data_IF_353368260767
#
_entry.id   IF_353368260767
#
_cell.length_a   1.000
_cell.length_b   1.000
_cell.length_c   1.000
_cell.angle_alpha   90.00
_cell.angle_beta   90.00
_cell.angle_gamma   90.00
#
_symmetry.space_group_name_H-M   'P 1'
#
loop_
_entity.id
_entity.type
_entity.pdbx_description
1 polymer ?
#
# COMPACT_ATOMS: atom_id res chain seq x y z
N UNK A 1 71.17 84.92 28.37
CA UNK A 1 70.38 85.80 28.72
C UNK A 1 69.12 85.82 27.60
N UNK A 2 68.27 85.88 27.87
CA UNK A 2 66.94 86.34 27.19
C UNK A 2 65.60 85.48 26.15
N UNK A 3 65.17 84.77 27.02
CA UNK A 3 63.53 85.08 26.48
C UNK A 3 63.18 83.96 25.19
N UNK A 4 62.14 83.10 25.40
CA UNK A 4 61.39 82.68 25.22
C UNK A 4 59.75 83.37 24.48
N UNK A 5 59.38 83.39 23.16
CA UNK A 5 58.05 83.43 22.78
C UNK A 5 57.32 82.19 22.18
N UNK A 6 56.25 82.00 23.07
CA UNK A 6 55.59 80.99 22.73
C UNK A 6 54.64 81.30 22.05
N UNK A 7 53.93 80.70 20.65
CA UNK A 7 53.35 81.33 19.80
C UNK A 7 52.59 79.52 19.42
N UNK A 8 51.59 79.25 20.14
CA UNK A 8 50.58 78.05 19.43
C UNK A 8 49.94 78.55 18.70
N UNK A 9 49.34 78.44 17.21
CA UNK A 9 47.79 77.80 16.99
C UNK A 9 47.79 76.83 15.47
N UNK A 10 47.28 75.97 15.91
CA UNK A 10 46.47 75.10 14.57
C UNK A 10 47.42 74.66 13.67
N UNK A 11 47.74 73.23 14.07
CA UNK A 11 47.91 72.30 12.44
C UNK A 11 46.38 71.90 12.15
N UNK A 12 46.74 71.68 10.80
CA UNK A 12 45.97 71.16 9.60
C UNK A 12 46.17 69.67 9.88
N UNK A 13 45.10 68.87 10.85
CA UNK A 13 44.63 67.43 11.21
C UNK A 13 43.83 67.00 9.39
N UNK A 14 44.47 66.54 8.59
CA UNK A 14 43.63 66.06 7.59
C UNK A 14 43.40 65.05 8.13
N UNK A 15 42.26 64.88 8.57
CA UNK A 15 41.22 63.35 9.13
C UNK A 15 41.42 62.42 7.92
N UNK A 16 42.50 61.47 7.77
CA UNK A 16 42.00 60.28 7.13
C UNK A 16 41.58 58.99 7.62
N UNK A 17 39.91 59.20 7.60
CA UNK A 17 38.67 58.03 7.90
C UNK A 17 39.56 57.43 8.18
N UNK A 18 40.03 56.92 9.08
CA UNK A 18 40.09 55.14 9.34
C UNK A 18 38.95 54.04 8.56
N UNK A 19 39.26 53.61 7.78
CA UNK A 19 38.86 52.56 6.91
C UNK A 19 37.50 51.78 8.51
N UNK A 20 36.33 51.54 8.27
CA UNK A 20 35.44 51.13 8.95
C UNK A 20 35.73 49.57 9.16
N UNK A 21 35.67 48.85 9.83
CA UNK A 21 36.25 47.53 10.17
C UNK A 21 35.38 46.84 9.14
N UNK A 22 36.29 46.12 8.45
CA UNK A 22 35.89 45.40 7.12
C UNK A 22 34.79 44.66 8.05
N UNK A 23 33.40 44.46 8.35
CA UNK A 23 32.55 43.41 8.63
C UNK A 23 32.75 42.47 8.04
N UNK A 24 32.84 41.38 8.14
CA UNK A 24 32.86 40.07 7.50
C UNK A 24 31.44 39.73 6.97
N UNK A 25 31.49 40.05 5.33
CA UNK A 25 30.72 39.64 5.10
C UNK A 25 29.50 38.25 5.26
N UNK A 26 28.46 37.48 5.77
CA UNK A 26 28.35 36.45 6.28
C UNK A 26 26.71 36.32 5.63
N UNK A 27 26.34 35.22 5.23
CA UNK A 27 25.41 34.74 4.14
C UNK A 27 24.62 33.38 4.81
N UNK A 28 23.54 33.55 5.60
CA UNK A 28 23.20 32.27 5.99
C UNK A 28 21.43 32.02 5.82
N UNK A 29 21.15 30.54 6.02
CA UNK A 29 19.58 30.50 6.05
C UNK A 29 19.73 29.27 7.10
N UNK A 30 18.66 29.63 7.77
CA UNK A 30 17.80 28.60 8.69
C UNK A 30 16.14 28.75 8.60
N UNK A 31 15.54 27.14 8.55
CA UNK A 31 16.50 26.61 9.02
C UNK A 31 18.01 25.69 8.09
N UNK A 32 18.48 25.11 8.22
CA UNK A 32 20.04 24.22 7.18
C UNK A 32 19.35 23.41 6.75
N UNK A 33 17.87 22.66 7.13
CA UNK A 33 17.23 21.62 6.02
C UNK A 33 16.23 21.89 5.70
N UNK A 34 15.50 21.68 4.65
CA UNK A 34 13.82 22.00 4.16
C UNK A 34 13.91 21.05 3.41
N UNK A 35 12.36 21.46 2.78
CA UNK A 35 11.54 20.40 2.01
C UNK A 35 11.19 21.35 0.85
N UNK A 36 10.80 21.05 -0.33
CA UNK A 36 10.74 21.43 -1.33
C UNK A 36 9.16 22.67 -1.09
N UNK A 37 8.89 23.82 -1.32
CA UNK A 37 7.84 24.53 -1.10
C UNK A 37 8.03 25.30 0.38
N UNK A 38 8.87 24.42 0.79
CA UNK A 38 8.90 25.32 2.23
C UNK A 38 9.59 26.85 2.29
N UNK A 39 8.94 27.36 3.35
CA UNK A 39 9.52 28.86 3.50
C UNK A 39 10.90 28.41 4.74
N UNK A 40 11.65 29.27 4.13
CA UNK A 40 13.28 29.72 4.84
C UNK A 40 13.41 30.89 5.14
N UNK A 41 14.31 31.30 6.22
CA UNK A 41 14.94 32.68 6.36
C UNK A 41 16.23 32.89 6.04
N UNK A 42 16.74 33.54 5.29
CA UNK A 42 17.77 34.30 4.77
C UNK A 42 18.38 35.49 5.46
N UNK A 43 19.65 35.15 6.09
CA UNK A 43 20.12 36.25 7.05
C UNK A 43 21.06 36.74 6.35
N UNK A 44 21.42 37.83 5.80
CA UNK A 44 22.60 38.59 5.40
C UNK A 44 23.27 39.78 6.41
N UNK A 45 24.79 39.75 6.35
CA UNK A 45 25.55 40.70 6.57
C UNK A 45 26.35 41.60 6.00
N UNK A 46 26.67 42.93 6.35
CA UNK A 46 28.05 43.12 5.57
C UNK A 46 27.70 43.55 4.44
N UNK A 47 26.50 43.05 3.75
CA UNK A 47 26.49 43.61 2.18
C UNK A 47 27.18 45.27 1.70
N UNK A 48 26.53 45.62 0.63
CA UNK A 48 26.57 47.16 0.43
C UNK A 48 26.12 48.16 1.37
N UNK A 49 26.29 48.49 2.14
CA UNK A 49 26.42 49.68 3.42
C UNK A 49 25.45 50.68 2.47
N UNK A 50 24.68 51.77 2.97
CA UNK A 50 24.57 53.03 2.68
C UNK A 50 25.08 53.84 2.63
N UNK A 51 26.29 53.71 2.96
CA UNK A 51 27.62 54.82 2.89
C UNK A 51 28.40 54.42 1.31
N UNK A 52 27.76 53.76 0.82
CA UNK A 52 28.32 53.33 -0.77
C UNK A 52 27.10 54.31 -1.59
N UNK A 53 28.04 54.59 -2.35
CA UNK A 53 27.37 55.62 -3.26
C UNK A 53 26.02 54.92 -4.54
N UNK A 54 24.90 55.01 -5.16
CA UNK A 54 24.74 54.25 -5.79
C UNK A 54 23.44 53.23 -5.48
N UNK A 55 23.22 53.09 -4.42
CA UNK A 55 22.11 52.44 -4.09
C UNK A 55 20.72 52.35 -4.96
N UNK A 56 20.05 51.32 -5.10
CA UNK A 56 18.46 51.81 -5.67
C UNK A 56 17.49 52.15 -5.34
N UNK A 57 17.69 51.80 -3.66
CA UNK A 57 16.22 52.12 -3.04
C UNK A 57 16.42 53.74 -2.60
N UNK A 58 15.09 53.97 -1.94
CA UNK A 58 14.87 54.90 -1.38
C UNK A 58 16.18 55.67 -0.91
N UNK A 59 16.00 56.98 -0.84
CA UNK A 59 17.40 57.69 -0.38
C UNK A 59 18.82 57.47 -0.65
N UNK A 60 18.72 56.32 -1.33
CA UNK A 60 20.40 55.38 -2.02
C UNK A 60 20.50 54.43 -0.94
N UNK A 61 19.80 53.73 -0.57
CA UNK A 61 19.68 52.28 0.22
C UNK A 61 19.94 51.34 -1.12
N UNK A 62 20.87 50.33 -0.37
CA UNK A 62 21.17 48.91 -1.36
C UNK A 62 19.88 48.45 -0.75
N UNK A 63 19.74 47.39 -1.93
CA UNK A 63 18.77 46.43 -2.03
C UNK A 63 18.94 45.49 -2.41
N UNK A 64 18.62 44.10 -2.40
CA UNK A 64 17.97 42.79 -3.54
C UNK A 64 17.05 43.50 -4.46
N UNK A 65 17.23 44.01 -5.63
CA UNK A 65 16.22 44.47 -6.07
C UNK A 65 15.10 44.06 -7.00
N UNK A 66 15.17 42.21 -7.26
CA UNK A 66 15.12 41.00 -7.74
C UNK A 66 14.63 41.40 -9.34
N UNK A 67 15.09 42.61 -9.76
CA UNK A 67 15.52 42.41 -11.55
C UNK A 67 16.58 42.44 -12.11
N UNK A 68 17.10 41.96 -13.21
CA UNK A 68 17.97 41.63 -13.51
C UNK A 68 18.99 40.56 -13.07
N UNK A 69 20.51 41.07 -12.74
CA UNK A 69 21.25 40.23 -12.20
C UNK A 69 21.24 40.15 -9.89
N UNK A 70 20.60 41.32 -9.72
CA UNK A 70 19.90 41.10 -8.38
C UNK A 70 19.29 41.03 -8.05
N UNK A 71 19.39 39.19 -7.74
CA UNK A 71 18.33 38.36 -7.19
C UNK A 71 18.86 37.41 -6.41
N UNK A 72 17.64 36.87 -5.96
CA UNK A 72 18.40 35.51 -4.70
C UNK A 72 17.50 34.44 -6.41
N UNK A 73 18.64 33.86 -5.90
CA UNK A 73 18.95 32.58 -6.95
C UNK A 73 18.72 30.70 -5.88
N UNK A 74 18.09 30.21 -6.20
CA UNK A 74 17.99 29.12 -5.55
C UNK A 74 18.21 27.55 -6.49
N UNK A 75 18.97 26.49 -5.93
CA UNK A 75 19.53 25.22 -7.70
C UNK A 75 19.04 26.08 -9.07
N UNK A 76 19.92 27.18 -9.34
CA UNK A 76 19.82 27.90 -10.23
C UNK A 76 18.63 28.67 -10.89
N UNK A 77 17.65 28.43 -10.46
CA UNK A 77 16.64 29.31 -10.76
C UNK A 77 16.17 30.46 -9.80
N UNK A 78 16.41 31.40 -10.65
CA UNK A 78 16.24 32.83 -10.03
C UNK A 78 14.60 32.99 -9.33
N UNK A 79 14.49 33.30 -8.54
CA UNK A 79 13.39 33.48 -7.68
C UNK A 79 12.59 34.74 -7.77
N UNK A 80 11.13 34.54 -8.06
CA UNK A 80 10.06 35.36 -8.69
C UNK A 80 9.20 35.36 -7.55
N UNK A 81 8.09 36.16 -7.62
CA UNK A 81 7.03 35.90 -6.84
C UNK A 81 6.16 34.99 -7.17
N UNK A 82 5.31 33.71 -6.14
CA UNK A 82 5.26 33.94 -4.94
C UNK A 82 7.01 33.76 -4.01
N UNK A 83 8.02 33.27 -4.42
CA UNK A 83 9.07 32.25 -3.91
C UNK A 83 9.96 33.55 -3.34
N UNK A 84 9.88 34.42 -3.64
CA UNK A 84 10.47 35.84 -3.15
C UNK A 84 9.80 37.12 -3.15
N UNK A 85 9.39 38.08 -1.86
CA UNK A 85 9.13 39.21 -2.05
C UNK A 85 10.44 39.95 -2.71
N UNK A 86 10.38 41.12 -3.59
CA UNK A 86 11.19 42.28 -3.74
C UNK A 86 10.82 43.81 -3.43
N UNK A 87 11.48 44.86 -3.15
CA UNK A 87 13.19 44.74 -2.92
C UNK A 87 13.49 43.98 -1.57
N UNK A 88 14.88 43.10 -1.46
CA UNK A 88 14.66 42.82 -0.15
C UNK A 88 16.14 44.09 0.60
N UNK A 89 15.32 44.98 1.18
CA UNK A 89 16.19 46.20 1.74
C UNK A 89 16.80 45.67 2.92
N UNK A 90 18.53 46.99 2.56
CA UNK A 90 18.96 46.28 3.99
C UNK A 90 18.89 47.93 4.83
N UNK A 91 19.41 47.23 6.03
CA UNK A 91 19.90 48.36 7.12
C UNK A 91 21.19 49.83 6.12
N UNK A 92 21.34 50.42 7.30
CA UNK A 92 22.62 51.61 7.03
C UNK A 92 24.25 50.69 6.98
N UNK A 93 24.16 49.15 8.03
CA UNK A 93 25.33 48.53 7.75
C UNK A 93 25.29 47.24 6.83
N UNK A 94 24.30 47.63 6.01
CA UNK A 94 24.01 46.48 5.31
C UNK A 94 23.63 45.06 5.49
N UNK A 95 22.86 44.84 6.70
CA UNK A 95 22.36 43.82 7.60
C UNK A 95 20.77 43.94 6.86
N UNK A 96 20.41 42.45 6.26
CA UNK A 96 18.99 42.17 5.90
C UNK A 96 18.77 40.72 6.62
N UNK A 97 17.34 40.44 6.75
CA UNK A 97 16.54 39.56 6.90
C UNK A 97 15.31 39.00 5.86
N UNK A 98 15.66 38.05 4.99
CA UNK A 98 14.00 38.00 4.21
C UNK A 98 13.71 36.38 4.34
N UNK A 99 12.07 35.91 4.12
CA UNK A 99 11.67 35.09 3.85
C UNK A 99 11.60 34.65 2.77
N UNK A 100 12.20 33.25 2.42
CA UNK A 100 12.04 32.86 0.76
C UNK A 100 11.14 31.53 0.96
N UNK A 101 10.39 30.89 -0.38
CA UNK A 101 9.63 30.01 -0.51
C UNK A 101 10.93 28.78 -1.26
N UNK A 102 11.50 27.79 -1.09
CA UNK A 102 12.38 26.92 -1.67
C UNK A 102 11.24 26.34 -2.73
N UNK A 103 11.69 26.39 -4.16
CA UNK A 103 10.83 26.39 -5.09
C UNK A 103 10.87 25.45 -5.47
N UNK A 104 9.58 24.79 -6.51
CA UNK A 104 9.75 23.46 -6.98
C UNK A 104 10.38 23.32 -8.34
N UNK A 105 11.55 22.93 -8.50
CA UNK A 105 12.40 22.39 -9.19
C UNK A 105 12.71 20.90 -9.65
N UNK A 106 12.90 20.34 -10.71
CA UNK A 106 13.90 19.27 -10.87
C UNK A 106 15.32 18.82 -10.00
N UNK A 107 15.53 19.97 -10.16
CA UNK A 107 17.08 20.60 -9.33
C UNK A 107 16.67 20.55 -7.89
N UNK A 108 15.67 20.61 -6.73
CA UNK A 108 15.32 20.44 -5.87
C UNK A 108 14.87 19.53 -5.01
N UNK A 109 13.68 18.71 -6.28
CA UNK A 109 13.41 17.55 -6.00
C UNK A 109 14.22 16.62 -5.95
N UNK A 110 15.41 16.51 -6.30
CA UNK A 110 16.29 15.59 -6.83
C UNK A 110 16.89 15.53 -5.15
N UNK A 111 16.84 16.13 -4.08
CA UNK A 111 17.21 16.33 -2.90
C UNK A 111 18.47 16.44 -2.98
N UNK A 112 19.27 16.63 -1.90
CA UNK A 112 20.87 16.86 -1.33
C UNK A 112 21.25 18.50 -0.86
N UNK A 113 22.15 18.49 -0.98
CA UNK A 113 23.06 20.37 -0.90
C UNK A 113 22.15 21.10 -2.16
N UNK A 114 21.36 22.28 -2.04
CA UNK A 114 21.48 23.05 -2.90
C UNK A 114 21.66 24.15 -2.70
N UNK A 115 22.12 24.57 -3.60
CA UNK A 115 22.77 26.53 -3.18
C UNK A 115 22.33 27.72 -3.24
N UNK A 116 21.95 28.08 -2.46
CA UNK A 116 21.29 29.84 -2.37
C UNK A 116 22.21 30.51 -2.95
N UNK A 117 22.44 31.30 -4.16
CA UNK A 117 22.93 32.35 -4.38
C UNK A 117 22.08 33.62 -4.26
N UNK A 118 22.60 35.13 -3.71
CA UNK A 118 22.47 36.15 -3.66
C UNK A 118 23.04 37.42 -4.15
N UNK A 119 22.55 38.43 -4.92
CA UNK A 119 23.29 39.42 -5.49
C UNK A 119 22.72 40.76 -5.49
N UNK A 120 23.42 41.92 -4.70
CA UNK A 120 22.36 43.18 -4.43
C UNK A 120 22.54 44.06 -5.57
N UNK A 121 22.21 45.26 -5.68
CA UNK A 121 22.12 46.22 -6.58
C UNK A 121 23.28 46.53 -7.29
N UNK A 122 24.78 46.51 -6.67
CA UNK A 122 26.13 46.75 -6.91
C UNK A 122 26.80 45.67 -7.20
N UNK A 123 26.33 44.47 -7.58
CA UNK A 123 26.95 42.89 -8.40
C UNK A 123 27.67 42.47 -6.83
N UNK A 124 27.67 42.55 -5.85
CA UNK A 124 28.11 41.86 -4.27
C UNK A 124 27.37 40.64 -4.54
N UNK A 125 27.93 39.43 -4.49
CA UNK A 125 27.41 38.21 -4.68
C UNK A 125 27.64 37.28 -2.99
N UNK A 126 26.88 36.71 -2.62
CA UNK A 126 27.47 35.66 -1.63
C UNK A 126 26.62 34.25 -2.08
N UNK A 127 26.59 33.37 -1.27
CA UNK A 127 26.43 32.04 -1.33
C UNK A 127 26.02 30.95 0.02
N UNK A 128 25.29 30.02 0.08
CA UNK A 128 24.76 29.33 1.26
C UNK A 128 24.14 28.15 0.63
N UNK A 129 23.93 27.52 1.50
CA UNK A 129 23.43 25.85 0.96
C UNK A 129 22.55 25.70 2.26
N UNK A 130 21.54 25.09 1.63
CA UNK A 130 20.17 24.17 2.49
C UNK A 130 20.28 22.92 1.51
N UNK A 131 19.97 21.80 2.30
CA UNK A 131 20.13 20.49 2.22
C UNK A 131 18.59 20.06 2.45
N UNK A 132 18.38 19.63 1.07
CA UNK A 132 16.82 19.52 0.88
C UNK A 132 16.46 17.99 1.33
N UNK A 133 15.49 17.55 1.65
CA UNK A 133 15.06 15.75 1.88
C UNK A 133 14.99 15.28 1.10
N UNK A 134 15.17 14.18 0.76
CA UNK A 134 14.17 13.28 -0.21
C UNK A 134 13.37 12.78 0.01
N UNK A 135 11.76 12.74 -0.83
CA UNK A 135 11.10 11.58 -0.57
C UNK A 135 11.08 10.34 -0.88
N UNK A 136 10.17 9.90 0.66
CA UNK A 136 10.62 8.39 0.96
C UNK A 136 8.66 7.72 1.13
N UNK A 137 8.69 6.80 0.92
CA UNK A 137 7.59 6.09 1.39
C UNK A 137 7.52 4.84 1.68
N UNK A 138 6.65 4.68 2.96
CA UNK A 138 6.59 2.82 3.36
C UNK A 138 5.18 2.66 2.99
N UNK A 139 5.39 1.09 3.70
CA UNK A 139 4.03 0.23 3.29
C UNK A 139 3.56 -0.52 4.23
N UNK A 140 2.42 -0.75 4.73
CA UNK A 140 2.26 -1.64 5.82
C UNK A 140 0.68 -2.21 5.72
N UNK A 141 0.56 -3.41 5.60
CA UNK A 141 1.64 -4.04 5.37
C UNK A 141 2.84 -3.76 4.13
N UNK A 142 3.92 -4.84 4.33
CA UNK A 142 4.69 -4.85 3.32
C UNK A 142 4.25 -5.78 2.21
N UNK A 143 3.87 -6.84 2.85
CA UNK A 143 3.41 -8.21 1.92
C UNK A 143 1.89 -8.68 2.37
N UNK A 144 0.96 -8.90 1.29
CA UNK A 144 -0.15 -9.07 1.57
C UNK A 144 -1.16 -9.96 0.67
N UNK A 145 -2.18 -9.70 0.15
CA UNK A 145 -3.25 -10.68 -0.69
C UNK A 145 -3.79 -9.88 -1.74
N UNK A 146 -4.39 -10.41 -2.44
CA UNK A 146 -5.32 -9.17 -3.69
C UNK A 146 -6.47 -8.65 -2.20
N UNK A 147 -6.92 -7.59 -2.68
CA UNK A 147 -8.20 -6.87 -2.05
C UNK A 147 -7.61 -6.72 -0.41
N UNK A 148 -6.29 -6.92 -0.06
CA UNK A 148 -6.13 -6.19 1.38
C UNK A 148 -6.13 -4.71 1.66
N UNK A 149 -6.44 -4.03 2.30
CA UNK A 149 -6.07 -2.87 2.48
C UNK A 149 -4.48 -2.63 2.73
N UNK A 150 -4.13 -1.64 2.12
CA UNK A 150 -2.72 -1.47 2.05
C UNK A 150 -3.09 0.07 2.67
N UNK A 151 -1.89 0.68 3.45
CA UNK A 151 -1.14 1.99 3.88
C UNK A 151 -0.17 2.28 3.20
N UNK A 152 -0.33 3.61 2.40
CA UNK A 152 1.08 3.67 2.01
C UNK A 152 1.50 5.52 2.64
N UNK A 153 2.29 5.58 3.48
CA UNK A 153 2.54 6.30 4.26
C UNK A 153 3.60 7.07 3.91
N UNK A 154 3.99 8.69 3.12
CA UNK A 154 4.98 9.19 2.64
C UNK A 154 5.42 10.50 3.64
N UNK A 155 6.53 10.70 3.50
CA UNK A 155 7.34 11.72 4.28
C UNK A 155 8.55 12.26 3.42
N UNK A 156 8.78 13.32 4.04
CA UNK A 156 9.36 14.84 3.14
C UNK A 156 9.08 14.97 1.57
N UNK A 157 7.57 14.44 1.19
CA UNK A 157 7.47 15.83 0.19
C UNK A 157 7.65 17.13 0.00
N UNK A 158 7.16 17.53 -0.81
CA UNK A 158 6.81 19.06 -1.01
C UNK A 158 5.95 19.30 0.11
N UNK A 159 5.87 20.44 0.63
CA UNK A 159 4.92 20.58 1.80
C UNK A 159 3.60 21.57 1.01
N UNK A 160 2.63 21.49 1.33
CA UNK A 160 1.53 22.27 0.75
C UNK A 160 1.84 23.79 0.92
N UNK A 161 1.55 24.81 0.69
CA UNK A 161 1.95 26.05 0.31
C UNK A 161 0.65 26.95 0.23
N UNK A 162 0.15 27.87 0.78
CA UNK A 162 -1.20 28.63 0.18
C UNK A 162 -0.49 29.71 -0.37
N UNK A 163 0.72 30.06 -0.50
CA UNK A 163 1.51 31.07 -1.62
C UNK A 163 1.50 30.68 -2.72
N UNK A 164 1.68 29.27 -3.00
CA UNK A 164 2.10 28.48 -4.49
C UNK A 164 1.29 27.14 -4.51
N UNK A 165 0.39 26.46 -5.29
CA UNK A 165 -0.36 25.55 -5.78
C UNK A 165 0.66 24.81 -6.22
N UNK A 166 1.79 24.87 -6.60
CA UNK A 166 2.08 23.90 -8.03
C UNK A 166 2.93 22.85 -7.26
N UNK A 167 3.15 21.71 -7.58
CA UNK A 167 3.65 20.44 -7.16
C UNK A 167 3.02 20.26 -5.77
N UNK A 168 1.64 20.47 -5.58
CA UNK A 168 0.87 20.01 -4.10
C UNK A 168 0.17 18.87 -4.21
N UNK A 169 0.88 17.92 -5.29
CA UNK A 169 -0.38 16.86 -4.97
C UNK A 169 0.73 15.57 -5.50
N UNK A 170 0.80 14.42 -4.83
CA UNK A 170 1.42 13.48 -5.10
C UNK A 170 0.57 12.21 -5.92
N UNK A 171 0.64 11.66 -6.63
CA UNK A 171 -0.08 10.58 -7.38
C UNK A 171 0.58 9.28 -6.92
N UNK A 172 -0.35 8.72 -6.31
CA UNK A 172 -0.05 7.21 -6.30
C UNK A 172 -0.15 6.32 -6.99
N UNK A 173 0.73 5.21 -7.76
CA UNK A 173 0.37 4.23 -8.59
C UNK A 173 1.52 2.90 -7.96
N UNK A 174 0.41 2.09 -8.24
CA UNK A 174 0.67 0.35 -7.90
C UNK A 174 0.55 -0.64 -9.01
N UNK A 175 2.11 -0.88 -9.31
CA UNK A 175 2.47 -1.64 -10.39
C UNK A 175 2.11 -1.26 -11.53
N UNK A 176 2.61 0.39 -12.20
CA UNK A 176 2.42 1.24 -12.86
C UNK A 176 1.03 1.63 -12.95
N UNK A 177 0.30 1.85 -12.55
CA UNK A 177 -1.40 1.90 -12.89
C UNK A 177 -1.83 3.23 -11.75
N UNK A 178 -2.10 4.28 -11.91
CA UNK A 178 -2.70 5.27 -11.50
C UNK A 178 -3.79 5.12 -10.01
N UNK A 179 -3.67 4.74 -9.49
CA UNK A 179 -4.44 4.26 -7.91
C UNK A 179 -5.32 5.73 -7.33
N UNK A 180 -4.58 6.20 -6.85
CA UNK A 180 -5.00 7.77 -5.92
C UNK A 180 -3.93 9.02 -6.02
N UNK A 181 -4.89 10.02 -6.28
CA UNK A 181 -4.06 11.55 -5.86
C UNK A 181 -4.38 11.59 -4.39
N UNK A 182 -3.20 12.30 -4.24
CA UNK A 182 -3.09 12.87 -2.67
C UNK A 182 -2.84 14.10 -2.58
N UNK A 183 -3.54 15.02 -1.78
CA UNK A 183 -3.54 16.69 -1.72
C UNK A 183 -1.69 16.54 -0.82
N UNK A 184 -1.26 17.06 -1.19
CA UNK A 184 0.16 18.12 -0.40
C UNK A 184 -0.23 18.14 0.55
N UNK A 185 0.24 17.81 2.02
CA UNK A 185 0.30 18.15 3.62
C UNK A 185 1.07 19.60 3.83
N UNK A 186 0.80 20.50 4.74
CA UNK A 186 1.71 21.53 5.28
C UNK A 186 3.22 20.79 5.85
N UNK A 187 3.08 20.09 6.24
CA UNK A 187 4.16 18.92 6.75
C UNK A 187 5.11 18.29 6.05
N UNK A 188 4.47 18.05 4.50
CA UNK A 188 4.96 17.29 3.37
C UNK A 188 4.95 15.57 3.94
N UNK A 189 4.00 15.63 4.46
CA UNK A 189 4.12 13.90 5.33
C UNK A 189 2.07 13.46 4.22
N UNK A 190 1.62 12.11 4.11
CA UNK A 190 1.11 11.71 3.97
C UNK A 190 0.69 10.51 4.60
N UNK A 191 -0.53 10.15 5.00
CA UNK A 191 -1.05 8.66 4.97
C UNK A 191 -2.40 8.48 3.98
N UNK A 192 -2.22 6.95 3.24
CA UNK A 192 -3.53 7.04 2.31
C UNK A 192 -3.78 5.60 2.41
N UNK A 193 -4.95 5.02 2.45
CA UNK A 193 -5.50 3.21 2.20
C UNK A 193 -5.79 3.41 0.76
N UNK A 194 -5.61 2.39 0.28
CA UNK A 194 -6.14 1.93 -0.65
C UNK A 194 -6.17 -0.01 -1.16
N UNK A 195 -6.98 -0.31 -1.61
CA UNK A 195 -6.83 -1.74 -1.62
C UNK A 195 -6.21 -2.80 -2.74
N UNK A 196 -5.36 -3.55 -2.41
CA UNK A 196 -4.35 -4.20 -3.22
C UNK A 196 -5.15 -4.36 -4.46
N UNK A 197 -5.04 -3.99 -5.81
CA UNK A 197 -5.60 -4.45 -7.08
C UNK A 197 -6.23 -5.69 -7.76
N UNK A 198 -7.37 -6.21 -7.53
CA UNK A 198 -7.86 -7.51 -7.74
C UNK A 198 -7.18 -8.34 -8.99
N UNK A 199 -6.72 -7.37 -10.25
CA UNK A 199 -6.08 -8.24 -11.18
C UNK A 199 -4.40 -8.26 -10.84
N UNK A 200 -4.04 -8.56 -9.79
CA UNK A 200 -2.19 -8.51 -9.41
C UNK A 200 -2.24 -9.22 -9.80
N UNK A 201 -1.11 -9.85 -10.22
CA UNK A 201 -0.20 -11.04 -9.97
C UNK A 201 -0.53 -12.20 -8.99
N UNK A 202 -0.25 -13.32 -8.23
CA UNK A 202 0.18 -13.50 -6.81
C UNK A 202 1.59 -14.00 -7.16
N UNK A 203 2.20 -13.70 -6.08
CA UNK A 203 3.53 -14.65 -6.12
C UNK A 203 4.59 -13.40 -6.11
N UNK A 204 4.04 -12.20 -6.98
CA UNK A 204 4.90 -11.13 -7.15
C UNK A 204 5.58 -9.84 -6.58
N UNK A 205 6.45 -9.13 -6.95
CA UNK A 205 6.75 -8.06 -6.27
C UNK A 205 6.21 -6.59 -6.72
N UNK A 206 5.50 -5.94 -6.35
CA UNK A 206 4.83 -4.87 -6.99
C UNK A 206 5.48 -3.55 -6.52
N UNK A 207 5.76 -2.88 -7.37
CA UNK A 207 5.89 -1.12 -7.15
C UNK A 207 4.69 -0.44 -6.94
N UNK A 208 5.27 -0.18 -5.54
CA UNK A 208 4.05 1.47 -5.42
C UNK A 208 5.03 2.48 -5.60
N UNK A 209 4.56 3.24 -6.37
CA UNK A 209 5.19 4.89 -6.74
C UNK A 209 4.67 5.90 -6.10
N UNK A 210 5.24 6.58 -5.57
CA UNK A 210 4.28 8.49 -5.66
C UNK A 210 5.44 9.37 -6.01
N UNK A 211 4.60 9.82 -6.41
CA UNK A 211 5.38 10.54 -7.85
C UNK A 211 4.65 12.18 -7.68
N UNK A 212 5.64 13.31 -7.37
CA UNK A 212 5.44 14.83 -7.08
C UNK A 212 4.53 15.21 -8.77
N UNK A 213 3.55 15.52 -8.60
CA UNK A 213 2.39 15.68 -10.13
C UNK A 213 3.07 16.99 -10.49
N UNK A 214 3.59 16.59 -12.06
CA UNK A 214 4.43 17.63 -13.02
C UNK A 214 5.77 17.09 -12.90
N UNK A 215 6.42 16.24 -12.19
CA UNK A 215 7.59 16.42 -12.32
C UNK A 215 8.12 14.40 -12.13
N UNK A 216 9.26 14.16 -12.44
CA UNK A 216 9.82 12.97 -13.13
C UNK A 216 10.23 12.38 -11.44
N UNK A 217 10.92 12.65 -10.09
CA UNK A 217 11.07 12.83 -9.23
C UNK A 217 9.79 11.76 -8.35
N UNK A 218 10.03 10.83 -7.79
CA UNK A 218 9.31 9.77 -7.35
C UNK A 218 10.02 9.09 -5.90
N UNK A 219 9.30 8.76 -5.03
CA UNK A 219 9.48 7.29 -3.98
C UNK A 219 8.47 6.06 -4.28
N UNK A 220 9.82 5.44 -4.19
CA UNK A 220 9.04 3.83 -4.38
C UNK A 220 9.27 2.98 -3.44
N UNK A 221 8.71 1.88 -2.98
CA UNK A 221 8.24 0.79 -2.30
C UNK A 221 8.13 -0.17 -2.98
N UNK A 222 8.19 -1.71 -2.72
CA UNK A 222 7.91 -2.90 -2.78
C UNK A 222 6.84 -3.44 -2.00
N UNK A 223 5.45 -3.74 -2.44
CA UNK A 223 4.92 -4.51 -2.12
C UNK A 223 4.94 -5.77 -2.63
N UNK A 224 5.16 -7.11 -1.86
CA UNK A 224 4.56 -8.39 -2.60
C UNK A 224 3.30 -8.88 -2.09
N UNK A 225 3.01 -9.22 -3.46
CA UNK A 225 1.49 -10.20 -3.06
C UNK A 225 2.14 -11.61 -2.74
N UNK A 226 1.74 -12.42 -2.16
CA UNK A 226 2.12 -13.69 -1.59
C UNK A 226 0.97 -14.73 -2.27
N UNK A 227 1.86 -15.71 -2.87
CA UNK A 227 1.45 -16.78 -3.40
C UNK A 227 0.43 -17.87 -2.95
N UNK A 228 -0.75 -18.28 -3.35
CA UNK A 228 -0.99 -19.32 -2.99
C UNK A 228 -0.95 -20.51 -2.81
N UNK A 229 -0.51 -21.31 -1.58
CA UNK A 229 0.19 -22.55 -1.16
C UNK A 229 -1.04 -23.70 -1.26
N UNK A 230 -0.13 -24.42 -1.73
CA UNK A 230 -0.81 -26.18 -1.29
C UNK A 230 0.03 -27.69 -0.44
N UNK A 231 -0.40 -27.66 0.28
CA UNK A 231 0.62 -28.94 1.08
C UNK A 231 -0.30 -30.56 0.48
N UNK A 232 0.33 -31.36 0.19
CA UNK A 232 -0.09 -32.57 -0.14
C UNK A 232 -0.10 -33.78 1.18
N UNK A 233 -0.66 -34.79 1.19
CA UNK A 233 -0.34 -35.65 2.43
C UNK A 233 -1.01 -36.94 2.09
N UNK A 234 -0.25 -38.47 2.02
CA UNK A 234 1.31 -38.02 1.76
C UNK A 234 1.49 -37.52 0.64
N UNK A 235 3.01 -37.34 0.69
CA UNK A 235 3.77 -36.65 0.01
C UNK A 235 4.48 -37.55 -1.42
N UNK A 236 4.09 -39.02 -0.89
CA UNK A 236 4.43 -39.82 -1.90
C UNK A 236 3.28 -41.23 -1.62
N UNK A 237 3.25 -42.17 -2.55
CA UNK A 237 2.64 -43.41 -2.62
C UNK A 237 2.35 -44.31 -3.68
N UNK A 238 2.03 -45.89 -4.17
CA UNK A 238 1.00 -46.20 -5.32
C UNK A 238 0.18 -45.71 -5.46
N UNK A 239 -0.51 -46.16 -6.96
CA UNK A 239 -1.55 -45.83 -7.64
C UNK A 239 -2.86 -45.89 -6.42
N UNK A 240 -3.80 -44.89 -6.10
CA UNK A 240 -5.01 -45.30 -5.66
C UNK A 240 -4.87 -45.14 -4.13
N UNK A 241 -3.63 -44.60 -3.52
CA UNK A 241 -3.50 -43.70 -2.54
C UNK A 241 -4.24 -42.50 -2.37
N UNK A 242 -5.36 -42.72 -1.48
CA UNK A 242 -5.54 -41.26 -1.09
C UNK A 242 -5.02 -40.00 -0.44
N UNK A 243 -4.87 -39.21 -1.44
CA UNK A 243 -4.32 -38.10 -1.03
C UNK A 243 -4.56 -36.56 -0.39
N UNK A 244 -4.45 -36.47 0.64
CA UNK A 244 -5.13 -34.74 1.21
C UNK A 244 -4.30 -34.00 0.45
N UNK A 245 -5.31 -32.71 0.05
CA UNK A 245 -4.79 -31.44 -0.35
C UNK A 245 -5.59 -30.33 0.87
N UNK A 246 -4.38 -29.50 1.42
CA UNK A 246 -4.98 -28.52 2.47
C UNK A 246 -3.99 -27.41 1.41
N UNK A 247 -5.11 -26.79 1.32
CA UNK A 247 -4.56 -25.22 0.34
C UNK A 247 -4.81 -23.97 1.45
N UNK A 248 -3.79 -22.70 1.24
CA UNK A 248 -3.90 -21.86 2.25
C UNK A 248 -3.24 -20.82 0.93
N UNK A 249 -4.25 -19.24 1.34
CA UNK A 249 -3.62 -18.05 0.44
C UNK A 249 -4.37 -18.13 -1.04
N UNK A 250 -6.10 -18.84 -0.87
CA UNK A 250 -6.31 -18.31 -2.30
C UNK A 250 -7.42 -17.52 -1.74
N UNK A 251 -8.16 -16.59 -2.74
CA UNK A 251 -9.06 -16.23 -3.07
C UNK A 251 -10.45 -16.63 -1.83
N UNK A 252 -10.90 -15.66 -0.68
CA UNK A 252 -12.10 -16.09 0.78
C UNK A 252 -13.17 -16.81 -0.31
N UNK A 253 -13.82 -17.57 -0.20
CA UNK A 253 -15.27 -18.07 -0.89
C UNK A 253 -15.38 -18.07 -2.16
N UNK A 254 -14.34 -18.26 -3.10
CA UNK A 254 -14.54 -18.55 -4.36
C UNK A 254 -14.34 -20.80 -4.23
N UNK A 255 -14.97 -21.65 -5.13
CA UNK A 255 -14.99 -22.67 -5.81
C UNK A 255 -13.16 -23.31 -6.53
N UNK A 256 -13.04 -24.02 -5.59
CA UNK A 256 -11.46 -24.71 -6.42
C UNK A 256 -12.11 -25.85 -7.56
N UNK A 257 -12.21 -25.30 -8.61
CA UNK A 257 -13.22 -25.40 -9.84
C UNK A 257 -11.96 -26.57 -10.43
N UNK A 258 -10.67 -26.79 -10.42
CA UNK A 258 -9.84 -27.54 -11.39
C UNK A 258 -8.82 -28.12 -10.10
N UNK A 259 -8.29 -28.88 -9.66
CA UNK A 259 -7.77 -29.31 -9.11
C UNK A 259 -7.00 -31.14 -9.93
N UNK A 260 -5.80 -30.89 -10.45
CA UNK A 260 -5.17 -31.21 -11.34
C UNK A 260 -3.79 -32.49 -10.77
N UNK A 261 -3.54 -33.94 -11.03
CA UNK A 261 -2.99 -34.59 -11.25
C UNK A 261 -1.86 -34.76 -12.22
N UNK A 262 -1.10 -33.94 -12.51
CA UNK A 262 -0.14 -33.66 -13.62
C UNK A 262 -1.57 -33.24 -14.66
N UNK A 263 -1.66 -34.05 -16.03
CA UNK A 263 -2.80 -33.89 -17.05
C UNK A 263 -4.30 -34.33 -16.43
N UNK A 264 -3.96 -35.22 -15.26
CA UNK A 264 -5.26 -35.97 -15.09
C UNK A 264 -6.18 -35.28 -14.01
N UNK A 265 -7.57 -34.53 -14.40
CA UNK A 265 -8.34 -33.54 -13.46
C UNK A 265 -8.80 -35.28 -12.12
N UNK A 266 -8.57 -34.41 -11.23
CA UNK A 266 -9.00 -35.26 -10.32
C UNK A 266 -9.82 -34.08 -9.15
N UNK A 267 -10.24 -33.09 -9.45
CA UNK A 267 -11.56 -32.38 -8.79
C UNK A 267 -12.53 -33.20 -8.15
N UNK A 268 -12.92 -33.13 -6.69
CA UNK A 268 -14.07 -33.36 -6.10
C UNK A 268 -15.07 -33.05 -6.51
N UNK A 269 -16.35 -34.10 -6.58
CA UNK A 269 -17.36 -33.30 -6.85
C UNK A 269 -18.42 -33.76 -5.94
N UNK A 270 -19.19 -32.92 -5.07
CA UNK A 270 -18.47 -31.36 -5.48
C UNK A 270 -17.34 -30.33 -5.54
N UNK A 271 -16.66 -29.50 -6.38
CA UNK A 271 -15.21 -29.33 -5.65
C UNK A 271 -15.85 -28.42 -4.13
N UNK A 272 -14.66 -28.11 -3.77
CA UNK A 272 -14.60 -27.34 -2.41
C UNK A 272 -14.56 -25.91 -2.80
N UNK A 273 -15.33 -25.59 -1.69
CA UNK A 273 -14.93 -23.71 -1.41
C UNK A 273 -14.20 -23.13 -0.87
N UNK A 274 -13.39 -22.31 -0.87
CA UNK A 274 -12.60 -21.60 0.40
C UNK A 274 -13.40 -20.65 1.30
N UNK A 275 -12.59 -21.04 2.54
CA UNK A 275 -13.03 -20.35 3.56
C UNK A 275 -12.88 -18.89 3.50
N UNK A 276 -13.32 -18.25 5.25
CA UNK A 276 -12.74 -16.75 4.72
C UNK A 276 -11.51 -16.24 4.85
N UNK A 277 -10.87 -17.25 5.26
CA UNK A 277 -9.30 -16.82 4.93
C UNK A 277 -8.45 -17.24 3.76
N UNK A 278 -9.42 -17.79 3.07
CA UNK A 278 -9.02 -18.46 1.46
C UNK A 278 -8.26 -19.97 2.11
N UNK A 279 -8.46 -20.84 3.29
CA UNK A 279 -7.94 -22.22 2.78
C UNK A 279 -9.12 -22.94 2.73
N UNK A 280 -9.01 -24.30 1.99
CA UNK A 280 -9.38 -25.36 1.92
C UNK A 280 -8.69 -26.99 2.17
N UNK A 281 -9.92 -27.82 2.31
CA UNK A 281 -9.41 -29.14 2.60
C UNK A 281 -9.87 -29.69 1.29
N UNK A 282 -9.23 -30.40 0.34
CA UNK A 282 -10.23 -31.63 -0.26
C UNK A 282 -9.01 -33.17 0.06
N UNK A 283 -9.86 -34.05 -0.65
CA UNK A 283 -8.90 -35.52 -1.33
C UNK A 283 -9.19 -35.63 -2.51
N UNK A 284 -8.15 -36.89 -3.06
CA UNK A 284 -8.43 -37.63 -4.05
C UNK A 284 -7.87 -39.28 -4.48
N UNK A 285 -8.14 -40.06 -4.91
CA UNK A 285 -7.20 -40.95 -5.38
C UNK A 285 -6.53 -41.18 -6.48
N UNK A 286 -4.84 -41.20 -6.04
CA UNK A 286 -4.44 -40.94 -7.63
C UNK A 286 -4.53 -41.78 -8.47
N UNK A 287 -3.96 -40.97 -9.49
CA UNK A 287 -4.74 -42.13 -10.74
C UNK A 287 -3.50 -43.15 -11.04
N UNK A 288 -3.70 -43.59 -11.64
CA UNK A 288 -2.66 -44.86 -12.12
C UNK A 288 -1.53 -43.82 -13.18
N UNK A 289 -0.38 -43.49 -12.73
CA UNK A 289 0.49 -43.41 -13.57
C UNK A 289 2.09 -44.32 -13.61
N UNK A 290 3.15 -44.20 -14.09
CA UNK A 290 4.15 -44.65 -13.97
C UNK A 290 4.63 -44.22 -12.36
N UNK A 291 6.35 -44.66 -12.16
CA UNK A 291 6.95 -44.33 -10.97
C UNK A 291 7.31 -43.28 -11.34
N UNK A 292 7.32 -41.91 -10.20
CA UNK A 292 8.17 -40.71 -10.80
C UNK A 292 7.42 -39.79 -9.82
N UNK A 293 8.02 -38.90 -10.46
CA UNK A 293 7.13 -37.55 -9.64
C UNK A 293 5.93 -36.72 -10.28
N UNK A 294 5.43 -36.47 -9.66
CA UNK A 294 3.66 -36.19 -10.01
C UNK A 294 3.52 -34.73 -9.98
N UNK A 295 3.35 -33.55 -10.79
CA UNK A 295 2.55 -32.25 -10.18
C UNK A 295 1.37 -32.68 -9.49
N UNK A 296 1.31 -32.17 -8.37
CA UNK A 296 -0.48 -31.30 -8.32
C UNK A 296 -0.67 -30.04 -7.93
N UNK A 297 -1.82 -29.68 -9.01
CA UNK A 297 -2.23 -28.45 -8.99
C UNK A 297 -3.69 -28.11 -8.55
N UNK A 298 -4.10 -26.87 -8.12
CA UNK A 298 -5.43 -27.01 -7.29
C UNK A 298 -5.53 -25.15 -8.00
N UNK A 299 -6.17 -24.74 -8.43
CA UNK A 299 -6.92 -23.84 -8.85
C UNK A 299 -8.18 -22.84 -8.65
N UNK A 300 -8.45 -22.07 -7.22
CA UNK A 300 -9.27 -21.57 -6.92
C UNK A 300 -9.41 -19.52 -7.16
N UNK A 301 -10.54 -19.76 -7.86
CA UNK A 301 -10.56 -18.18 -8.71
C UNK A 301 -9.86 -18.32 -10.03
N UNK A 302 -9.11 -17.62 -9.88
CA UNK A 302 -7.89 -16.74 -11.31
C UNK A 302 -6.84 -17.71 -10.49
N UNK A 303 -6.60 -17.91 -9.72
CA UNK A 303 -4.77 -18.49 -8.77
C UNK A 303 -5.00 -19.93 -8.88
N UNK A 304 -3.60 -20.51 -9.29
CA UNK A 304 -3.10 -21.84 -8.84
C UNK A 304 -2.29 -22.18 -7.86
N UNK A 305 -1.91 -23.04 -7.21
CA UNK A 305 -1.21 -23.07 -7.04
C UNK A 305 -0.12 -25.03 -7.06
N UNK A 306 0.43 -25.26 -7.11
CA UNK A 306 1.87 -26.53 -7.17
C UNK A 306 1.91 -26.83 -6.01
N UNK A 307 1.98 -28.12 -6.24
CA UNK A 307 2.97 -29.20 -5.16
C UNK A 307 3.47 -30.37 -5.73
N UNK A 308 4.42 -31.76 -5.48
CA UNK A 308 4.57 -32.04 -6.04
C UNK A 308 4.02 -33.83 -4.84
N UNK A 309 4.41 -34.53 -6.02
CA UNK A 309 3.80 -36.27 -5.42
C UNK A 309 4.65 -37.02 -5.97
N UNK A 310 5.19 -37.94 -5.16
CA UNK A 310 5.81 -39.02 -5.97
C UNK A 310 4.94 -40.51 -6.11
N UNK A 311 5.41 -40.89 -7.27
CA UNK A 311 4.90 -42.40 -7.02
C UNK A 311 5.32 -43.21 -6.83
N UNK A 312 5.69 -44.21 -6.32
CA UNK A 312 5.97 -45.11 -6.17
C UNK A 312 6.05 -46.60 -7.14
N UNK A 313 6.91 -46.97 -6.89
CA UNK A 313 6.47 -48.34 -7.64
C UNK A 313 5.78 -49.34 -6.75
N UNK A 314 4.87 -50.36 -7.30
CA UNK A 314 3.89 -51.26 -6.91
C UNK A 314 2.67 -51.56 -7.18
N UNK A 315 1.71 -52.43 -6.67
CA UNK A 315 0.38 -52.42 -6.95
C UNK A 315 -0.60 -51.81 -6.90
N UNK A 316 -1.73 -51.51 -7.57
CA UNK A 316 -2.70 -49.75 -7.16
C UNK A 316 -3.26 -50.67 -5.59
N UNK A 317 -3.32 -49.36 -4.87
CA UNK A 317 -4.38 -49.79 -3.85
C UNK A 317 -5.45 -49.30 -3.81
N UNK A 318 -6.68 -49.79 -3.22
CA UNK A 318 -7.82 -49.11 -3.19
C UNK A 318 -8.39 -48.49 -1.94
N UNK A 319 -8.24 -47.67 -1.76
CA UNK A 319 -8.38 -46.83 -0.56
C UNK A 319 -9.42 -45.23 -0.57
N UNK A 320 -10.74 -45.61 0.41
CA UNK A 320 -11.75 -45.18 0.36
C UNK A 320 -11.40 -43.52 0.87
N UNK A 321 -11.83 -42.49 -0.18
CA UNK A 321 -11.88 -41.22 -0.14
C UNK A 321 -12.48 -40.94 2.01
N UNK A 322 -12.02 -39.98 2.43
CA UNK A 322 -12.74 -39.66 3.69
C UNK A 322 -13.86 -39.23 3.80
N UNK A 323 -14.74 -39.72 3.69
CA UNK A 323 -16.25 -39.17 4.09
C UNK A 323 -16.02 -38.47 5.21
N UNK A 324 -16.68 -37.08 5.10
CA UNK A 324 -16.97 -36.45 6.49
C UNK A 324 -17.36 -37.58 7.50
N UNK A 325 -17.35 -37.31 9.12
CA UNK A 325 -17.88 -37.63 9.63
C UNK A 325 -19.34 -37.75 10.07
N UNK A 326 -20.36 -38.48 9.95
CA UNK A 326 -21.95 -38.10 10.05
C UNK A 326 -22.26 -36.71 11.31
N UNK A 327 -23.06 -35.62 10.69
CA UNK A 327 -22.92 -34.61 11.34
C UNK A 327 -24.33 -34.42 11.46
N UNK A 328 -24.35 -34.67 13.35
CA UNK A 328 -25.95 -33.77 14.16
C UNK A 328 -27.12 -35.05 13.76
N UNK A 329 -27.88 -34.78 14.52
CA UNK A 329 -29.20 -35.45 14.59
C UNK A 329 -30.24 -35.07 13.37
N UNK A 330 -30.56 -35.73 12.59
CA UNK A 330 -31.86 -35.15 11.67
C UNK A 330 -32.74 -33.81 12.11
N UNK A 331 -32.72 -33.94 13.40
CA UNK A 331 -33.68 -32.62 14.20
C UNK A 331 -32.99 -31.47 13.69
N UNK A 332 -31.98 -31.49 14.47
CA UNK A 332 -30.72 -30.02 14.78
C UNK A 332 -30.25 -29.89 12.91
N UNK A 333 -29.85 -30.86 12.36
CA UNK A 333 -29.33 -31.06 10.97
C UNK A 333 -30.44 -29.86 10.17
N UNK A 334 -32.20 -30.61 10.43
CA UNK A 334 -33.06 -29.58 9.50
C UNK A 334 -33.50 -28.87 10.23
N UNK A 335 -33.25 -28.13 11.49
CA UNK A 335 -33.60 -27.83 12.21
C UNK A 335 -34.52 -26.09 11.45
N UNK A 336 -33.79 -25.48 10.44
CA UNK A 336 -34.43 -24.67 9.84
C UNK A 336 -35.72 -25.12 8.95
N UNK A 337 -36.21 -26.30 8.69
CA UNK A 337 -37.15 -27.05 8.06
C UNK A 337 -38.04 -27.21 9.27
N UNK A 338 -37.80 -27.89 10.77
CA UNK A 338 -38.44 -28.61 11.30
C UNK A 338 -38.95 -27.42 12.60
N UNK A 339 -38.03 -26.12 12.54
CA UNK A 339 -38.69 -24.99 13.49
C UNK A 339 -39.95 -24.53 13.18
N UNK A 340 -39.85 -24.71 11.35
CA UNK A 340 -41.80 -23.96 10.73
C UNK A 340 -41.82 -24.65 10.43
N UNK A 341 -42.30 -25.95 11.08
CA UNK A 341 -43.05 -26.89 10.84
C UNK A 341 -43.09 -26.99 9.30
N UNK A 342 -42.42 -26.95 8.53
CA UNK A 342 -42.54 -27.07 6.79
C UNK A 342 -42.05 -28.58 6.26
N UNK A 343 -41.01 -28.92 7.40
CA UNK A 343 -40.51 -30.61 6.98
C UNK A 343 -41.67 -31.66 7.72
N UNK A 344 -42.08 -32.41 6.27
CA UNK A 344 -43.23 -33.07 6.87
C UNK A 344 -42.21 -34.78 7.05
N UNK A 345 -41.06 -35.13 6.51
CA UNK A 345 -40.47 -36.16 6.14
C UNK A 345 -39.10 -36.38 4.92
N UNK A 346 -38.01 -37.00 5.62
CA UNK A 346 -36.98 -37.28 5.26
C UNK A 346 -36.96 -38.65 4.60
N UNK A 347 -36.14 -39.09 3.11
CA UNK A 347 -35.72 -40.95 3.44
C UNK A 347 -34.45 -40.53 2.40
N UNK A 348 -33.88 -41.70 3.06
CA UNK A 348 -32.47 -42.13 2.37
C UNK A 348 -32.76 -43.38 2.10
N UNK A 349 -31.80 -43.83 1.33
CA UNK A 349 -31.75 -45.05 0.78
C UNK A 349 -30.56 -45.60 0.71
N UNK A 350 -30.03 -46.37 2.06
CA UNK A 350 -28.61 -47.43 1.80
C UNK A 350 -28.67 -48.10 0.74
N UNK A 351 -27.59 -47.66 -0.25
CA UNK A 351 -27.02 -48.73 -1.75
C UNK A 351 -26.45 -50.08 -0.57
N UNK A 352 -26.31 -49.74 0.42
CA UNK A 352 -24.89 -51.22 1.04
C UNK A 352 -25.77 -52.04 1.62
N UNK A 353 -26.73 -51.56 2.33
CA UNK A 353 -28.05 -52.65 3.13
C UNK A 353 -29.20 -53.16 2.34
N UNK A 354 -29.17 -52.17 0.93
CA UNK A 354 -30.15 -52.24 0.03
C UNK A 354 -31.80 -51.71 1.41
N UNK A 355 -31.54 -51.52 2.19
CA UNK A 355 -33.05 -50.77 3.13
C UNK A 355 -32.88 -49.11 2.39
N UNK A 356 -34.18 -48.77 3.06
CA UNK A 356 -34.96 -47.52 3.42
C UNK A 356 -35.14 -47.04 4.49
N UNK A 357 -34.66 -45.46 4.89
CA UNK A 357 -34.83 -44.70 6.18
C UNK A 357 -35.31 -43.90 5.87
N UNK A 358 -35.69 -43.50 7.58
CA UNK A 358 -36.94 -42.11 7.23
C UNK A 358 -36.42 -41.14 8.64
N UNK A 359 -37.12 -40.37 8.72
CA UNK A 359 -36.99 -39.10 9.40
C UNK A 359 -38.44 -38.68 9.78
N UNK A 360 -39.11 -38.39 10.29
CA UNK A 360 -40.42 -38.11 10.82
C UNK A 360 -40.35 -36.53 11.92
N UNK A 361 -40.21 -35.55 11.79
CA UNK A 361 -39.88 -34.90 13.29
C UNK A 361 -41.46 -34.73 14.50
N UNK A 362 -42.11 -34.92 13.41
CA UNK A 362 -43.95 -34.55 14.61
C UNK A 362 -43.29 -35.64 16.17
N UNK A 363 -43.32 -35.52 17.02
CA UNK A 363 -43.36 -36.41 18.27
C UNK A 363 -44.04 -37.37 18.39
N UNK A 364 -45.30 -37.84 17.23
CA UNK A 364 -45.62 -39.06 17.25
C UNK A 364 -44.65 -40.54 16.31
N UNK A 365 -43.71 -40.20 16.02
CA UNK A 365 -42.73 -41.21 15.30
C UNK A 365 -41.42 -40.81 16.04
N UNK A 366 -41.28 -40.21 16.92
CA UNK A 366 -40.32 -40.18 17.25
C UNK A 366 -39.34 -41.65 17.76
N UNK A 367 -40.26 -42.55 18.03
CA UNK A 367 -39.44 -44.00 17.96
C UNK A 367 -39.40 -44.67 17.22
N UNK A 368 -39.91 -44.33 16.17
CA UNK A 368 -39.98 -44.70 14.48
C UNK A 368 -38.68 -44.19 13.46
N UNK A 369 -38.64 -43.10 13.92
CA UNK A 369 -37.27 -42.84 13.17
C UNK A 369 -36.09 -43.58 12.75
N UNK A 370 -35.66 -43.50 11.60
CA UNK A 370 -34.60 -44.59 11.69
C UNK A 370 -33.47 -44.02 10.83
N UNK A 371 -33.37 -42.49 10.31
CA UNK A 371 -32.05 -41.82 10.29
C UNK A 371 -31.68 -41.53 11.53
N UNK A 372 -30.84 -41.79 12.28
CA UNK A 372 -30.11 -41.77 13.60
C UNK A 372 -29.23 -40.51 13.17
N UNK A 373 -28.19 -40.29 12.31
CA UNK A 373 -27.51 -39.32 11.73
C UNK A 373 -27.47 -38.81 10.01
N UNK A 374 -27.24 -37.75 10.10
CA UNK A 374 -27.20 -37.02 8.44
C UNK A 374 -25.59 -37.40 8.11
N UNK A 375 -25.78 -38.00 7.09
CA UNK A 375 -24.44 -38.78 6.56
C UNK A 375 -24.22 -37.95 5.16
N UNK A 376 -23.01 -37.20 5.41
CA UNK A 376 -22.21 -36.88 4.38
C UNK A 376 -22.45 -37.34 2.43
N UNK A 377 -22.32 -36.86 1.71
CA UNK A 377 -22.62 -37.22 0.35
C UNK A 377 -23.80 -38.43 0.28
N UNK A 378 -24.75 -39.00 1.35
CA UNK A 378 -25.71 -38.90 0.93
C UNK A 378 -27.01 -38.07 0.09
N UNK A 379 -27.80 -39.24 -0.39
CA UNK A 379 -28.87 -38.38 -1.10
C UNK A 379 -30.16 -38.31 -0.45
N UNK A 380 -30.99 -37.39 0.11
CA UNK A 380 -32.00 -37.24 0.86
C UNK A 380 -33.06 -36.86 -0.09
N UNK A 381 -34.22 -38.00 0.34
CA UNK A 381 -35.56 -37.03 -0.45
C UNK A 381 -36.55 -35.77 1.19
N UNK A 382 -36.40 -34.93 0.97
CA UNK A 382 -36.95 -34.19 1.77
C UNK A 382 -38.82 -33.91 1.09
N UNK A 383 -39.10 -34.20 1.81
CA UNK A 383 -41.05 -33.85 1.15
C UNK A 383 -41.08 -32.29 2.37
N UNK A 384 -41.26 -31.38 2.05
CA UNK A 384 -41.79 -29.87 2.27
C UNK A 384 -43.79 -29.29 2.16
N UNK A 385 -44.04 -28.70 3.14
CA UNK A 385 -45.25 -28.14 2.78
C UNK A 385 -45.55 -26.62 2.22
N UNK A 386 -44.18 -26.39 2.12
CA UNK A 386 -44.50 -24.66 1.92
C UNK A 386 -43.13 -24.58 1.16
N UNK A 387 -42.44 -23.70 0.15
CA UNK A 387 -41.39 -23.14 -0.11
C UNK A 387 -40.64 -22.40 0.39
N UNK A 388 -39.27 -22.92 0.84
CA UNK A 388 -38.39 -22.34 1.66
C UNK A 388 -37.07 -22.27 1.06
N UNK A 389 -35.92 -21.43 1.53
CA UNK A 389 -34.63 -21.39 1.37
C UNK A 389 -34.49 -21.89 2.89
N UNK A 390 -33.38 -23.04 3.10
CA UNK A 390 -32.60 -22.91 4.10
C UNK A 390 -31.10 -23.30 4.01
N UNK A 391 -30.49 -23.28 4.92
CA UNK A 391 -28.94 -23.30 5.09
C UNK A 391 -29.13 -25.32 5.50
N UNK A 392 -28.72 -25.77 4.33
CA UNK A 392 -28.20 -27.15 4.52
C UNK A 392 -26.79 -27.41 4.37
N UNK A 393 -26.18 -28.46 5.04
CA UNK A 393 -25.19 -28.52 5.33
C UNK A 393 -24.04 -27.57 4.85
N UNK A 394 -24.35 -26.15 5.17
CA UNK A 394 -22.74 -25.34 5.18
C UNK A 394 -23.34 -24.59 3.51
N UNK A 395 -24.57 -24.99 3.00
CA UNK A 395 -24.86 -24.06 1.58
C UNK A 395 -26.72 -23.81 1.82
N UNK A 396 -26.97 -22.73 1.59
CA UNK A 396 -28.25 -21.88 0.59
C UNK A 396 -28.96 -22.91 -0.11
N UNK A 397 -30.03 -23.32 0.10
CA UNK A 397 -30.45 -24.59 -0.73
C UNK A 397 -32.65 -24.11 -1.05
N UNK A 398 -32.76 -23.38 -1.93
CA UNK A 398 -33.79 -23.44 -2.08
C UNK A 398 -34.42 -24.76 -2.36
N UNK A 399 -36.14 -24.89 -1.52
CA UNK A 399 -36.82 -25.82 -1.50
C UNK A 399 -38.30 -25.86 -2.11
N UNK A 400 -39.12 -26.59 -2.59
CA UNK A 400 -40.03 -26.55 -3.23
C UNK A 400 -41.37 -27.00 -2.57
N UNK A 401 -42.35 -27.15 -2.38
CA UNK A 401 -43.87 -27.98 -2.17
C UNK A 401 -43.44 -29.00 -3.05
N UNK A 402 -43.49 -30.22 -1.71
CA UNK A 402 -43.69 -31.66 -2.21
C UNK A 402 -42.06 -32.15 -2.02
N UNK A 403 -41.84 -33.20 -2.74
CA UNK A 403 -40.25 -34.14 -2.69
C UNK A 403 -39.21 -33.21 -3.61
N UNK A 404 -38.16 -33.27 -2.51
CA UNK A 404 -36.87 -32.02 -2.88
C UNK A 404 -35.90 -33.11 -2.68
N UNK A 405 -35.06 -33.31 -3.80
CA UNK A 405 -33.87 -34.10 -3.82
C UNK A 405 -32.52 -33.39 -3.04
N UNK A 406 -32.24 -33.89 -2.35
CA UNK A 406 -30.59 -33.07 -1.37
C UNK A 406 -29.39 -34.01 -1.29
N UNK A 407 -28.42 -33.49 -1.73
CA UNK A 407 -27.27 -34.28 -1.33
C UNK A 407 -26.68 -33.07 -0.10
N UNK A 408 -26.90 -34.22 0.45
CA UNK A 408 -26.33 -34.20 2.25
C UNK A 408 -24.52 -34.03 2.10
#
# INVERSE_FOLDING_TARGET
MVFAVFIALLGIGAFSAAASPSLITTFSVSPKTALPNESVTLLGTGFTPSTTAGGAGAFGSHQITGNGNSVVVVGGTPLVSPNAVYPINFDIEGNWTASIIIPITATVLAGGTVIITVRDDQGLFKTTQVFISRPRITLDPESSRINTELTVSGKDFPVSNPASATGNQVAISYAGTLVKLVPGDPSGDFTVTLPVPIGTATGSNNVVRAQVVGFEQSATAIHEVLAPTIIVSPINGVPGTVVRITGAGFPPNVLVTNTRASNTNVTSSPPPATDDDGKFVTFFSMPVFSPGVQTITATGGDVTAVAVFTVLEGEPVVQALPTPSPSSMPAEALNALTEGENLVRAWTFDNSSKTWEFFDPRPAFAHANTIETMVPGRIYWLRLNRVQSAPLNGKVVLLVVGWNLVRW
#
